data_IF_005943267222
#
_entry.id   IF_005943267222
#
_cell.length_a   1.000
_cell.length_b   1.000
_cell.length_c   1.000
_cell.angle_alpha   90.00
_cell.angle_beta   90.00
_cell.angle_gamma   90.00
#
_symmetry.space_group_name_H-M   'P 1'
#
loop_
_entity.id
_entity.type
_entity.pdbx_description
1 polymer ?
#
# COMPACT_ATOMS: atom_id res chain seq x y z
N UNK A 1 -16.98 -21.63 -3.61
CA UNK A 1 -15.93 -20.96 -2.89
C UNK A 1 -15.88 -19.26 -3.64
N UNK A 2 -16.94 -18.70 -3.06
CA UNK A 2 -16.48 -17.18 -3.54
C UNK A 2 -15.16 -16.25 -3.45
N UNK A 3 -14.87 -16.42 -4.17
CA UNK A 3 -13.22 -15.44 -4.74
C UNK A 3 -13.35 -14.21 -3.94
N UNK A 4 -12.91 -14.02 -2.95
CA UNK A 4 -12.99 -12.46 -2.68
C UNK A 4 -12.11 -11.47 -3.02
N UNK A 5 -12.68 -11.08 -4.71
CA UNK A 5 -12.11 -9.80 -5.57
C UNK A 5 -11.47 -8.53 -4.45
N UNK A 6 -9.92 -9.20 -4.18
CA UNK A 6 -9.18 -8.56 -3.16
C UNK A 6 -8.99 -6.97 -3.93
N UNK A 7 -9.05 -5.54 -2.83
CA UNK A 7 -9.64 -4.57 -3.69
C UNK A 7 -8.26 -3.96 -4.25
N UNK A 8 -8.29 -3.62 -5.31
CA UNK A 8 -6.97 -2.52 -6.42
C UNK A 8 -6.42 -1.91 -5.37
N UNK A 9 -7.20 -0.86 -4.74
CA UNK A 9 -6.81 0.48 -3.42
C UNK A 9 -7.01 -0.05 -2.18
N UNK A 10 -5.86 0.05 -1.38
CA UNK A 10 -5.71 -0.25 -0.17
C UNK A 10 -5.60 0.94 0.69
N UNK A 11 -6.79 0.76 1.81
CA UNK A 11 -6.30 1.78 3.00
C UNK A 11 -4.91 1.45 3.44
N UNK A 12 -4.28 2.15 4.47
CA UNK A 12 -3.01 2.42 4.88
C UNK A 12 -2.69 1.01 5.78
N UNK A 13 -3.89 0.76 6.59
CA UNK A 13 -4.11 -0.60 7.33
C UNK A 13 -4.09 -1.62 6.28
N UNK A 14 -4.55 -1.73 5.24
CA UNK A 14 -5.03 -2.95 4.79
C UNK A 14 -3.14 -2.62 3.36
N UNK A 15 -2.83 -1.56 2.91
CA UNK A 15 -1.26 -1.89 2.35
C UNK A 15 -0.36 -2.34 3.23
N UNK A 16 -0.17 -2.05 4.60
CA UNK A 16 0.71 -2.53 5.43
C UNK A 16 0.57 -4.01 5.57
N UNK A 17 -0.96 -4.43 5.98
CA UNK A 17 -1.31 -6.12 5.70
C UNK A 17 -0.65 -7.06 4.86
N UNK A 18 -1.13 -6.15 3.49
CA UNK A 18 -0.46 -6.57 1.89
C UNK A 18 1.27 -6.61 2.24
N UNK A 19 2.05 -5.50 2.50
CA UNK A 19 3.63 -5.91 2.45
C UNK A 19 4.08 -6.32 3.53
N UNK A 20 3.24 -7.03 4.16
CA UNK A 20 3.69 -7.63 5.93
C UNK A 20 4.33 -6.94 6.56
N UNK A 21 4.06 -5.55 7.08
CA UNK A 21 4.48 -4.45 7.78
C UNK A 21 3.99 -3.77 9.17
N UNK A 22 4.25 -4.10 10.18
CA UNK A 22 3.48 -4.36 11.49
C UNK A 22 3.62 -2.58 11.93
N UNK A 23 3.79 -1.49 11.11
CA UNK A 23 4.31 -0.64 12.00
C UNK A 23 3.57 0.98 10.68
N UNK A 24 3.02 2.01 11.10
CA UNK A 24 2.56 3.07 10.49
C UNK A 24 3.83 3.97 10.48
N UNK A 25 5.09 3.90 11.02
CA UNK A 25 6.07 4.93 10.85
C UNK A 25 7.02 4.10 9.67
N UNK A 26 6.82 2.69 9.50
CA UNK A 26 7.15 2.10 8.48
C UNK A 26 6.90 2.37 6.85
N UNK A 27 5.51 2.40 7.56
CA UNK A 27 4.88 2.69 5.91
C UNK A 27 5.14 4.38 5.43
N UNK A 28 4.80 5.00 6.50
CA UNK A 28 5.16 6.89 6.61
C UNK A 28 6.86 7.03 5.85
N UNK A 29 7.43 6.37 6.01
CA UNK A 29 8.91 6.33 5.39
C UNK A 29 8.63 5.52 3.93
N UNK A 30 8.38 4.50 3.89
CA UNK A 30 8.08 4.25 2.66
C UNK A 30 7.35 5.49 1.25
N UNK A 31 6.49 5.95 1.94
CA UNK A 31 5.51 7.35 1.69
C UNK A 31 6.87 8.77 0.87
N UNK A 32 7.62 8.77 1.97
CA UNK A 32 8.37 9.48 2.21
C UNK A 32 9.76 9.32 1.29
N UNK A 33 10.19 8.11 0.83
CA UNK A 33 11.00 7.64 -0.35
C UNK A 33 10.01 7.13 -1.53
N UNK A 34 9.32 7.70 -1.96
CA UNK A 34 8.20 7.08 -3.08
C UNK A 34 7.07 6.30 -3.51
N UNK A 35 7.20 6.04 -2.00
CA UNK A 35 5.57 5.23 -2.75
C UNK A 35 4.31 5.75 -2.36
N UNK A 36 3.83 6.32 -3.73
CA UNK A 36 2.50 6.76 -4.28
C UNK A 36 1.63 6.50 -2.85
N UNK A 37 0.97 7.82 -3.02
CA UNK A 37 -0.38 7.86 -2.23
C UNK A 37 -1.72 8.29 -3.46
N UNK A 38 -3.01 7.81 -3.32
CA UNK A 38 -3.98 8.90 -3.82
C UNK A 38 -4.85 9.22 -2.71
N UNK A 39 -4.64 10.94 -2.50
CA UNK A 39 -6.07 11.20 -1.96
C UNK A 39 -6.66 11.21 -2.80
N UNK A 40 -8.03 10.69 -1.92
CA UNK A 40 -10.07 11.03 -2.16
C UNK A 40 -9.89 11.98 -1.44
N UNK A 41 -11.39 12.12 -1.34
CA UNK A 41 -12.54 13.02 -0.44
C UNK A 41 -12.90 12.14 0.74
N UNK A 42 -12.46 10.47 0.68
CA UNK A 42 -12.71 9.43 1.66
C UNK A 42 -11.63 9.15 2.18
N UNK A 43 -10.46 9.81 2.14
CA UNK A 43 -9.04 9.63 2.97
C UNK A 43 -7.75 8.46 1.58
N UNK A 44 -6.85 8.61 2.29
CA UNK A 44 -5.61 8.09 1.31
C UNK A 44 -5.90 6.40 1.16
N UNK A 45 -5.29 6.46 -0.11
CA UNK A 45 -5.45 5.33 -1.12
C UNK A 45 -4.21 4.56 -1.12
N UNK A 46 -3.54 3.87 -1.99
CA UNK A 46 -2.30 3.03 -2.26
C UNK A 46 -2.87 1.80 -2.78
N UNK A 47 -2.84 2.24 -4.23
CA UNK A 47 -2.38 1.08 -5.54
C UNK A 47 -1.33 -0.05 -5.61
N UNK A 48 -2.30 -1.79 -5.46
CA UNK A 48 -1.39 -2.83 -4.99
C UNK A 48 -0.27 -2.67 -6.07
N UNK A 49 -0.84 -1.88 -7.21
CA UNK A 49 0.50 -2.13 -8.12
C UNK A 49 1.52 -1.02 -8.15
N UNK A 50 1.30 -0.05 -7.54
CA UNK A 50 2.30 0.86 -6.94
C UNK A 50 2.98 0.58 -5.96
N UNK A 51 2.68 -0.62 -5.02
CA UNK A 51 3.51 -0.76 -3.95
C UNK A 51 4.09 -2.11 -4.42
N UNK A 52 3.74 -2.73 -5.66
CA UNK A 52 4.33 -4.41 -6.38
C UNK A 52 5.55 -3.56 -7.17
N UNK A 53 5.66 -2.51 -7.76
CA UNK A 53 6.48 -1.20 -8.34
C UNK A 53 7.96 -0.83 -7.26
N UNK A 54 7.47 -0.33 -5.94
CA UNK A 54 7.97 0.02 -5.21
C UNK A 54 8.58 -0.88 -4.72
N UNK A 55 7.95 -2.17 -4.29
CA UNK A 55 9.00 -3.13 -3.60
C UNK A 55 10.46 -3.47 -4.46
N UNK A 56 9.85 -3.89 -5.78
CA UNK A 56 10.96 -4.61 -7.03
C UNK A 56 11.62 -3.36 -7.03
N UNK A 57 11.61 -2.31 -6.73
CA UNK A 57 12.67 -0.90 -7.22
C UNK A 57 13.34 -1.09 -6.12
N UNK A 58 13.04 -1.13 -4.51
CA UNK A 58 14.10 -1.48 -3.46
C UNK A 58 14.18 -3.02 -3.20
N UNK A 59 14.16 -3.97 -3.87
CA UNK A 59 14.33 -5.33 -4.13
C UNK A 59 13.76 -5.98 -2.45
N UNK A 60 12.77 -5.72 -1.94
CA UNK A 60 11.92 -6.30 -1.32
C UNK A 60 11.38 -7.26 -1.18
#
# INVERSE_FOLDING_TARGET
MEQLVEPRYLSYKQAMDYMGIGSYNTLHRYIDIGLKVTVTPFGAKIDKHDINEFLKQYKM
#
